data_IF_729460487509
#
_entry.id   IF_729460487509
#
_cell.length_a   1.000
_cell.length_b   1.000
_cell.length_c   1.000
_cell.angle_alpha   90.00
_cell.angle_beta   90.00
_cell.angle_gamma   90.00
#
_symmetry.space_group_name_H-M   'P 1'
#
loop_
_entity.id
_entity.type
_entity.pdbx_description
1 polymer ?
#
# COMPACT_ATOMS: atom_id res chain seq x y z
N UNK A 1 -0.45 4.48 10.33
CA UNK A 1 -1.93 4.73 10.64
C UNK A 1 -2.94 4.80 10.13
N UNK A 2 -2.79 4.83 8.58
CA UNK A 2 -3.63 5.34 7.79
C UNK A 2 -4.81 3.41 7.67
N UNK A 3 -4.01 2.17 8.19
CA UNK A 3 -4.77 1.03 7.97
C UNK A 3 -5.20 1.19 9.23
N UNK A 4 -4.52 0.93 10.41
CA UNK A 4 -4.79 0.95 11.70
C UNK A 4 -6.37 1.75 12.23
N UNK A 5 -6.75 3.14 11.59
CA UNK A 5 -7.78 4.03 11.68
C UNK A 5 -9.31 3.57 10.44
N UNK A 6 -8.87 3.08 9.26
CA UNK A 6 -9.58 3.22 8.33
C UNK A 6 -9.36 1.58 7.77
N UNK A 7 -8.75 0.75 7.82
CA UNK A 7 -9.01 0.06 6.91
C UNK A 7 -8.10 -0.59 5.75
N UNK A 8 -7.77 0.88 4.99
CA UNK A 8 -6.88 1.07 3.86
C UNK A 8 -5.96 2.04 4.12
N UNK A 9 -4.47 1.83 3.20
CA UNK A 9 -3.62 2.96 3.21
C UNK A 9 -3.23 3.26 1.33
N UNK A 10 -2.11 3.72 1.23
CA UNK A 10 -1.82 4.02 -0.07
C UNK A 10 -1.23 2.46 -0.98
N UNK A 11 -1.26 1.78 -0.44
CA UNK A 11 -0.66 0.48 -0.86
C UNK A 11 -1.92 -0.14 -1.39
N UNK A 12 -2.53 -0.04 -0.02
CA UNK A 12 -4.09 -0.65 -0.75
C UNK A 12 -4.67 0.08 -2.10
N UNK A 13 -4.92 1.47 -2.55
CA UNK A 13 -5.17 2.25 -3.42
C UNK A 13 -4.52 2.24 -4.72
N UNK A 14 -2.80 1.47 -4.51
CA UNK A 14 -2.26 1.25 -5.55
C UNK A 14 -2.82 -0.49 -6.01
N UNK A 15 -3.21 -1.24 -5.20
CA UNK A 15 -3.41 -2.46 -5.65
C UNK A 15 -4.96 -2.54 -6.73
N UNK A 16 -5.63 -1.63 -6.15
CA UNK A 16 -6.91 -1.32 -6.65
C UNK A 16 -6.76 -0.91 -8.07
N UNK A 17 -5.67 -0.04 -8.07
CA UNK A 17 -5.36 0.81 -9.47
C UNK A 17 -4.73 0.01 -10.29
N UNK A 18 -4.13 -0.82 -9.89
CA UNK A 18 -3.51 -2.33 -10.52
C UNK A 18 -4.51 -2.99 -11.22
N UNK A 19 -5.33 -3.66 -10.57
CA UNK A 19 -6.50 -4.41 -10.51
C UNK A 19 -7.37 -3.40 -11.31
N UNK A 20 -7.96 -3.01 -11.56
CA UNK A 20 -8.65 -1.77 -12.54
C UNK A 20 -7.93 -1.71 -13.54
N UNK A 21 -6.78 -1.12 -14.03
CA UNK A 21 -6.13 -1.42 -15.06
C UNK A 21 -5.98 -2.69 -15.86
N UNK A 22 -5.71 -3.84 -14.84
CA UNK A 22 -6.07 -5.16 -15.79
C UNK A 22 -7.33 -5.51 -16.20
N UNK A 23 -8.37 -5.13 -15.30
CA UNK A 23 -10.10 -5.40 -15.94
C UNK A 23 -9.81 -4.73 -17.24
N UNK A 24 -8.98 -3.90 -17.37
CA UNK A 24 -8.97 -2.79 -19.09
C UNK A 24 -8.18 -3.27 -20.03
N UNK A 25 -7.64 -4.61 -19.41
CA UNK A 25 -6.34 -4.93 -20.55
C UNK A 25 -5.05 -4.59 -20.61
N UNK A 26 -5.08 -3.54 -19.84
CA UNK A 26 -3.63 -2.40 -19.30
C UNK A 26 -2.96 -3.31 -18.35
N UNK A 27 -1.56 -3.88 -18.85
CA UNK A 27 -0.59 -4.50 -18.16
C UNK A 27 0.05 -3.10 -17.19
N UNK A 28 0.11 -3.05 -16.02
CA UNK A 28 0.61 -2.41 -14.58
C UNK A 28 1.09 -2.80 -13.86
N UNK A 29 2.21 -2.69 -13.68
CA UNK A 29 3.24 -3.44 -12.53
C UNK A 29 2.60 -2.13 -11.71
N UNK A 30 3.19 -3.51 -10.38
CA UNK A 30 2.77 -3.09 -8.97
C UNK A 30 3.95 -1.84 -8.54
N UNK A 31 5.41 -2.13 -9.19
CA UNK A 31 6.14 -0.78 -8.98
C UNK A 31 5.19 0.86 -9.83
N UNK A 32 4.84 0.24 -11.37
CA UNK A 32 4.47 1.69 -11.84
C UNK A 32 2.93 1.73 -10.83
N UNK A 33 2.13 1.42 -10.40
CA UNK A 33 1.00 1.48 -9.55
C UNK A 33 1.40 2.24 -8.07
N UNK A 34 2.28 2.02 -7.31
CA UNK A 34 2.67 2.88 -6.44
C UNK A 34 3.37 4.31 -6.67
N UNK A 35 3.42 4.27 -8.09
CA UNK A 35 4.75 5.16 -8.33
C UNK A 35 3.56 6.58 -8.59
N UNK A 36 1.95 5.90 -9.36
CA UNK A 36 1.15 6.99 -9.66
C UNK A 36 0.35 7.71 -8.06
N UNK A 37 0.39 6.91 -7.59
CA UNK A 37 0.00 6.39 -6.39
C UNK A 37 0.71 7.65 -5.46
N UNK A 38 1.96 7.44 -5.14
CA UNK A 38 2.90 7.99 -3.87
C UNK A 38 3.26 9.32 -4.93
N UNK A 39 3.43 9.83 -6.33
CA UNK A 39 4.22 10.73 -7.08
C UNK A 39 5.36 10.36 -7.40
N UNK A 40 6.58 9.28 -7.12
CA UNK A 40 7.59 9.35 -6.95
C UNK A 40 7.56 7.94 -6.54
N UNK A 41 9.13 7.05 -6.91
CA UNK A 41 9.10 5.95 -7.09
C UNK A 41 8.68 5.11 -5.19
N UNK A 42 8.47 4.30 -5.09
CA UNK A 42 8.39 3.98 -4.10
C UNK A 42 9.23 3.89 -2.74
N UNK A 43 10.89 3.56 -3.30
CA UNK A 43 11.78 3.17 -2.61
C UNK A 43 11.97 4.90 -2.07
N UNK A 44 12.02 5.53 -2.70
CA UNK A 44 12.52 7.05 -2.39
C UNK A 44 11.51 7.58 -1.75
N UNK A 45 10.57 7.26 -2.01
CA UNK A 45 9.49 8.13 -0.45
C UNK A 45 9.59 7.33 0.64
N UNK A 46 9.57 5.69 0.64
CA UNK A 46 10.33 4.68 1.98
C UNK A 46 11.39 5.69 2.59
N UNK A 47 12.40 6.21 2.30
CA UNK A 47 13.76 6.58 2.63
C UNK A 47 13.51 8.04 2.87
N UNK A 48 12.80 8.84 2.14
CA UNK A 48 12.60 10.04 2.23
C UNK A 48 11.31 10.26 3.99
N UNK A 49 10.47 9.22 4.23
CA UNK A 49 9.62 9.15 4.57
C UNK A 49 9.03 8.50 5.88
N UNK A 50 9.40 7.14 5.22
CA UNK A 50 8.90 6.23 6.56
C UNK A 50 9.24 6.03 7.75
N UNK A 51 8.66 6.15 8.42
CA UNK A 51 9.03 6.05 10.26
C UNK A 51 8.90 4.80 10.46
N UNK A 52 9.84 4.04 11.33
CA UNK A 52 9.55 3.19 12.00
C UNK A 52 8.15 3.16 12.85
N UNK A 53 7.46 1.74 12.84
CA UNK A 53 6.54 1.57 13.34
C UNK A 53 6.26 1.59 15.14
N UNK A 54 5.70 1.65 15.87
CA UNK A 54 5.86 1.20 16.98
C UNK A 54 5.26 0.03 17.52
N UNK A 55 5.60 -0.64 18.22
CA UNK A 55 5.16 -2.18 18.94
C UNK A 55 3.53 -2.11 18.66
N UNK A 56 3.25 -1.25 19.61
CA UNK A 56 1.71 -0.83 19.44
C UNK A 56 1.06 -0.54 18.04
N UNK A 57 1.46 0.20 16.88
CA UNK A 57 0.86 -0.04 15.45
C UNK A 57 1.12 -0.84 15.06
N UNK A 58 2.25 -1.97 15.60
CA UNK A 58 2.44 -3.03 14.68
C UNK A 58 1.14 -4.03 14.88
N UNK A 59 1.08 -4.17 16.29
CA UNK A 59 0.26 -5.39 16.83
C UNK A 59 -1.51 -4.68 16.38
N UNK A 60 -1.70 -3.56 16.57
CA UNK A 60 -2.78 -3.42 15.96
C UNK A 60 -3.03 -3.34 14.36
N UNK A 61 -1.75 -3.33 13.39
CA UNK A 61 -2.34 -4.06 12.19
C UNK A 61 -2.35 -5.03 12.12
N UNK A 62 -1.80 -6.05 12.81
CA UNK A 62 -2.26 -7.36 12.79
C UNK A 62 -3.58 -7.42 12.59
N UNK A 63 -4.69 -7.12 13.56
CA UNK A 63 -5.99 -7.12 13.58
C UNK A 63 -6.70 -6.77 12.92
N UNK A 64 -6.04 -5.66 11.78
CA UNK A 64 -7.24 -5.22 11.22
C UNK A 64 -6.66 -5.30 9.43
N UNK A 65 -5.33 -6.11 9.44
CA UNK A 65 -4.61 -5.65 7.93
C UNK A 65 -5.30 -7.21 7.20
N UNK A 66 -5.83 -6.86 6.16
CA UNK A 66 -6.93 -7.34 5.11
C UNK A 66 -6.19 -9.14 4.70
N UNK A 67 -6.85 -9.86 4.80
CA UNK A 67 -6.87 -11.84 4.62
C UNK A 67 -5.60 -11.83 3.51
N UNK A 68 -5.82 -10.93 2.25
CA UNK A 68 -5.18 -10.96 0.72
C UNK A 68 -3.69 -10.20 1.15
N UNK A 69 -3.37 -10.67 2.34
CA UNK A 69 -1.75 -10.09 2.66
C UNK A 69 -1.36 -10.49 3.37
N UNK A 70 -1.54 -12.11 3.46
CA UNK A 70 -1.18 -12.83 4.94
C UNK A 70 -0.10 -13.50 4.34
N UNK A 71 0.50 -13.69 2.86
CA UNK A 71 1.22 -14.53 2.44
C UNK A 71 2.94 -13.55 2.68
#
# INVERSE_FOLDING_TARGET
DLMNLSGFCRNCLANWYRDAANEKGVDLSKEASREIVYGMPYETWKEKHQKEASAEKLARFEEVRPPESRD
#
